data_IF_724587743117
#
_entry.id   IF_724587743117
#
_cell.length_a   1.000
_cell.length_b   1.000
_cell.length_c   1.000
_cell.angle_alpha   90.00
_cell.angle_beta   90.00
_cell.angle_gamma   90.00
#
_symmetry.space_group_name_H-M   'P 1'
#
loop_
_entity.id
_entity.type
_entity.pdbx_description
1 polymer ?
#
# COMPACT_ATOMS: atom_id res chain seq x y z
N UNK A 1 15.69 -4.47 5.66
CA UNK A 1 15.09 -4.56 6.99
C UNK A 1 14.28 -3.42 6.76
N UNK A 2 12.86 -3.96 6.91
CA UNK A 2 11.67 -2.83 6.78
C UNK A 2 11.70 -2.09 7.62
N UNK A 3 11.26 -0.66 7.54
CA UNK A 3 11.81 0.49 8.09
C UNK A 3 9.86 0.39 9.08
N UNK A 4 10.62 0.18 10.41
CA UNK A 4 9.60 -0.49 11.10
C UNK A 4 8.41 0.61 11.60
N UNK A 5 9.00 1.93 11.06
CA UNK A 5 7.79 2.91 10.97
C UNK A 5 6.67 2.16 10.44
N UNK A 6 6.86 2.10 9.23
CA UNK A 6 5.49 0.81 8.12
C UNK A 6 4.33 0.74 8.93
N UNK A 7 5.00 -0.76 9.63
CA UNK A 7 4.18 -1.43 10.42
C UNK A 7 3.55 -0.67 11.41
N UNK A 8 4.62 0.18 12.03
CA UNK A 8 4.13 0.53 13.38
C UNK A 8 2.66 1.17 13.37
N UNK A 9 3.01 2.72 12.32
CA UNK A 9 2.11 3.44 11.70
C UNK A 9 1.03 2.72 11.62
N UNK A 10 0.94 1.85 10.23
CA UNK A 10 -0.01 1.11 9.88
C UNK A 10 -0.99 0.25 10.90
N UNK A 11 -0.23 -0.30 12.10
CA UNK A 11 -1.18 -1.11 13.17
C UNK A 11 -2.31 -0.03 13.83
N UNK A 12 -1.25 1.08 14.28
CA UNK A 12 -2.32 2.18 14.83
C UNK A 12 -3.11 2.68 14.46
N UNK A 13 -2.73 2.93 13.19
CA UNK A 13 -4.21 3.16 12.10
C UNK A 13 -5.40 2.05 12.38
N UNK A 14 -4.91 0.84 12.08
CA UNK A 14 -5.97 0.22 12.30
C UNK A 14 -6.37 -0.24 13.46
N UNK A 15 -5.77 0.34 14.81
CA UNK A 15 -6.58 -0.04 16.08
C UNK A 15 -7.72 1.12 16.29
N UNK A 16 -6.86 2.46 15.38
CA UNK A 16 -7.62 3.56 15.77
C UNK A 16 -9.00 3.41 14.99
N UNK A 17 -9.08 2.58 13.87
CA UNK A 17 -10.17 2.41 12.85
C UNK A 17 -11.27 1.23 13.80
N UNK A 18 -10.49 0.29 14.44
CA UNK A 18 -11.67 -0.55 15.12
C UNK A 18 -12.12 -0.37 16.60
N UNK A 19 -11.80 0.93 16.90
CA UNK A 19 -12.28 1.48 17.93
C UNK A 19 -12.84 2.50 18.17
N UNK A 20 -12.92 2.92 16.06
CA UNK A 20 -14.02 3.85 16.37
C UNK A 20 -15.17 2.69 15.90
N UNK A 21 -15.15 1.85 15.05
CA UNK A 21 -16.00 0.79 14.86
C UNK A 21 -17.11 0.75 15.78
N UNK A 22 -15.88 -0.02 17.64
CA UNK A 22 -16.66 -0.18 18.47
C UNK A 22 -17.47 1.07 19.22
N UNK A 23 -16.85 2.04 19.37
CA UNK A 23 -17.86 3.07 19.58
C UNK A 23 -18.61 3.26 18.99
N UNK A 24 -18.90 3.04 17.24
CA UNK A 24 -20.15 3.48 16.43
C UNK A 24 -21.09 2.16 16.77
N UNK A 25 -20.64 0.89 16.99
CA UNK A 25 -21.98 -0.08 17.56
C UNK A 25 -22.05 0.30 18.84
N UNK A 26 -21.21 0.92 20.00
CA UNK A 26 -21.86 1.02 21.18
C UNK A 26 -22.44 2.50 21.40
N UNK A 27 -22.70 3.27 19.66
CA UNK A 27 -23.12 4.25 19.95
C UNK A 27 -22.93 5.72 20.87
N UNK A 28 -21.73 5.51 20.98
CA UNK A 28 -20.83 5.87 21.91
C UNK A 28 -20.13 7.42 21.00
N UNK A 29 -20.79 8.59 21.18
CA UNK A 29 -20.43 9.78 19.92
C UNK A 29 -18.81 10.17 20.63
N UNK A 30 -18.59 10.50 22.19
CA UNK A 30 -17.47 10.83 22.67
C UNK A 30 -16.34 9.91 22.19
N UNK A 31 -16.84 8.74 21.95
CA UNK A 31 -15.49 7.66 21.86
C UNK A 31 -15.33 7.53 20.39
N UNK A 32 -16.39 7.76 19.80
CA UNK A 32 -16.17 7.86 17.93
C UNK A 32 -15.70 9.17 17.65
N UNK A 33 -15.81 10.61 18.26
CA UNK A 33 -15.24 11.70 18.65
C UNK A 33 -13.84 11.29 19.08
N UNK A 34 -13.22 10.89 19.79
CA UNK A 34 -11.87 10.48 20.39
C UNK A 34 -11.16 9.58 19.48
N UNK A 35 -11.31 8.70 18.32
CA UNK A 35 -10.81 7.90 17.38
C UNK A 35 -10.96 8.88 16.76
N UNK A 36 -11.38 9.97 16.08
CA UNK A 36 -11.54 10.72 14.75
C UNK A 36 -10.50 11.86 15.02
N UNK A 37 -10.22 12.04 16.52
CA UNK A 37 -9.43 12.90 16.91
C UNK A 37 -7.86 12.35 16.86
N UNK A 38 -7.79 10.95 16.95
CA UNK A 38 -6.68 10.47 17.16
C UNK A 38 -5.83 9.58 15.75
N UNK A 39 -6.95 9.67 14.88
CA UNK A 39 -6.81 9.64 13.25
C UNK A 39 -6.59 10.57 13.03
N UNK A 40 -6.80 11.86 12.96
CA UNK A 40 -6.07 12.74 12.63
C UNK A 40 -4.81 12.82 12.93
N UNK A 41 -4.51 13.12 14.23
CA UNK A 41 -2.49 13.39 14.26
C UNK A 41 -2.09 12.58 14.11
N UNK A 42 -2.73 10.85 13.72
CA UNK A 42 -1.49 9.97 13.09
C UNK A 42 -1.51 10.05 11.79
N UNK A 43 -2.39 10.90 11.08
CA UNK A 43 -2.37 11.50 9.07
C UNK A 43 -1.24 12.61 9.67
N UNK A 44 -1.59 13.59 10.07
CA UNK A 44 -0.50 14.49 10.68
C UNK A 44 1.10 14.11 10.44
N UNK A 45 1.07 13.42 11.28
CA UNK A 45 2.13 12.54 12.04
C UNK A 45 3.07 12.14 10.63
N UNK A 46 1.96 10.83 9.79
CA UNK A 46 2.30 10.29 8.54
C UNK A 46 2.46 11.24 7.57
N UNK A 47 1.83 12.13 7.15
CA UNK A 47 2.27 13.20 6.63
C UNK A 47 3.50 14.45 6.90
N UNK A 48 3.42 14.29 7.46
CA UNK A 48 4.90 14.71 8.77
C UNK A 48 6.26 14.50 8.01
N UNK A 49 6.20 12.58 7.80
CA UNK A 49 7.23 12.39 7.27
C UNK A 49 7.80 12.43 5.81
N UNK A 50 6.80 13.01 5.40
CA UNK A 50 6.99 13.73 3.79
C UNK A 50 6.34 12.93 2.56
N UNK A 51 6.53 13.43 1.33
CA UNK A 51 5.47 12.80 0.23
C UNK A 51 6.17 11.14 0.09
N UNK A 52 7.09 11.08 -0.15
CA UNK A 52 7.66 9.86 -0.19
C UNK A 52 7.29 8.76 0.69
N UNK A 53 7.15 8.49 1.85
CA UNK A 53 7.20 8.23 2.99
C UNK A 53 5.40 7.66 3.21
N UNK A 54 4.54 8.83 2.79
CA UNK A 54 3.42 8.59 2.97
C UNK A 54 3.12 7.62 1.73
N UNK A 55 3.26 8.15 0.24
CA UNK A 55 3.08 7.07 -1.27
C UNK A 55 3.00 5.77 -0.72
N UNK A 56 4.49 5.36 -0.15
CA UNK A 56 4.70 4.29 0.20
C UNK A 56 3.26 3.28 1.24
N UNK A 57 3.66 4.39 2.40
CA UNK A 57 2.36 4.23 3.31
C UNK A 57 0.94 3.53 3.24
N UNK A 58 0.36 4.47 2.04
CA UNK A 58 -0.56 4.12 1.67
C UNK A 58 -0.84 2.73 0.91
N UNK A 59 0.65 2.49 0.20
CA UNK A 59 0.34 1.21 -1.10
C UNK A 59 -0.04 -0.31 0.29
N UNK A 60 1.29 -0.03 1.57
CA UNK A 60 1.18 -0.94 2.27
C UNK A 60 -0.12 -0.90 3.22
N UNK A 61 -0.76 -0.04 3.29
CA UNK A 61 -2.23 -0.04 4.00
C UNK A 61 -3.05 -1.13 3.11
N UNK A 62 -2.86 -0.32 1.79
CA UNK A 62 -3.37 -1.22 0.66
C UNK A 62 -3.48 -2.77 0.57
N UNK A 63 -2.12 -2.97 0.55
CA UNK A 63 -2.12 -4.66 0.83
C UNK A 63 -2.46 -5.22 1.93
N UNK A 64 -2.30 -4.27 3.08
CA UNK A 64 -2.74 -5.41 4.66
C UNK A 64 -4.18 -5.09 4.02
N UNK A 65 -4.68 -4.49 3.52
CA UNK A 65 -6.61 -4.54 3.47
C UNK A 65 -6.91 -5.76 2.60
N UNK A 66 -6.37 -6.00 1.57
CA UNK A 66 -6.22 -6.57 0.57
C UNK A 66 -5.64 -7.77 0.94
N UNK A 67 -5.28 -8.52 2.05
CA UNK A 67 -4.21 -9.50 2.62
C UNK A 67 -3.44 -9.80 1.56
N UNK A 68 -2.57 -9.11 1.00
CA UNK A 68 -1.49 -8.68 0.25
C UNK A 68 -0.17 -8.70 0.89
N UNK A 69 1.10 -10.22 0.44
CA UNK A 69 1.97 -9.86 1.34
C UNK A 69 2.68 -8.74 0.69
N UNK A 70 2.88 -8.58 -0.69
CA UNK A 70 3.25 -7.21 -1.01
C UNK A 70 2.92 -6.28 -1.42
N UNK A 71 3.14 -4.89 -1.46
CA UNK A 71 2.37 -3.87 -2.14
C UNK A 71 2.46 -3.91 -3.30
N UNK A 72 1.41 -3.27 -4.08
CA UNK A 72 1.20 -3.34 -5.64
C UNK A 72 0.88 -2.40 -5.79
N UNK A 73 1.15 -2.16 -7.01
CA UNK A 73 1.39 -0.58 -8.07
C UNK A 73 0.64 -1.44 -8.90
N UNK A 74 -0.96 -1.10 -8.97
CA UNK A 74 -1.74 -1.57 -9.83
C UNK A 74 -2.92 -0.51 -10.88
N UNK A 75 -2.01 0.85 -9.94
CA UNK A 75 -2.45 2.39 -11.41
C UNK A 75 -1.30 2.68 -12.20
N UNK A 76 -1.40 4.03 -13.06
CA UNK A 76 -0.63 4.31 -13.61
C UNK A 76 0.83 4.68 -12.81
N UNK A 77 1.59 3.99 -13.52
CA UNK A 77 3.21 4.80 -12.97
C UNK A 77 4.07 5.87 -14.35
N UNK A 78 3.98 7.17 -14.12
CA UNK A 78 4.00 7.64 -15.17
C UNK A 78 5.54 7.73 -15.17
N UNK A 79 6.24 6.93 -16.77
CA UNK A 79 7.45 7.10 -16.67
C UNK A 79 8.71 8.33 -16.33
N UNK A 80 8.36 9.25 -16.11
CA UNK A 80 9.08 10.41 -15.03
C UNK A 80 8.88 10.40 -13.90
N UNK A 81 8.36 9.57 -13.30
CA UNK A 81 7.77 9.19 -11.64
C UNK A 81 8.82 7.92 -11.34
N UNK A 82 9.25 6.85 -12.42
CA UNK A 82 9.86 5.41 -11.85
C UNK A 82 10.85 5.54 -11.16
N UNK A 83 12.03 6.80 -11.27
CA UNK A 83 13.04 6.44 -10.61
C UNK A 83 12.47 7.17 -9.26
N UNK A 84 12.08 8.10 -8.98
CA UNK A 84 11.37 8.70 -7.44
C UNK A 84 10.80 7.85 -6.63
N UNK A 85 10.06 6.89 -7.40
CA UNK A 85 9.02 5.85 -7.04
C UNK A 85 10.13 4.61 -6.07
N UNK A 86 10.84 3.74 -7.15
CA UNK A 86 12.24 3.24 -6.44
C UNK A 86 12.82 3.45 -5.56
N UNK A 87 13.09 4.46 -5.51
CA UNK A 87 14.15 5.74 -4.36
C UNK A 87 13.24 5.37 -3.06
N UNK A 88 12.03 6.02 -3.69
CA UNK A 88 11.31 6.06 -1.97
C UNK A 88 10.99 4.88 -1.62
N UNK A 89 10.66 3.64 -2.71
CA UNK A 89 10.27 1.72 -1.51
C UNK A 89 12.06 1.61 -1.24
N UNK A 90 12.91 2.00 -1.53
CA UNK A 90 13.79 1.47 -1.21
C UNK A 90 14.42 2.24 0.14
N UNK A 91 14.48 3.40 0.30
CA UNK A 91 13.97 3.88 1.05
C UNK A 91 13.35 3.99 2.46
N UNK A 92 12.42 2.79 1.98
CA UNK A 92 11.50 2.74 3.12
C UNK A 92 11.58 1.35 3.44
N UNK A 93 12.49 0.71 2.79
CA UNK A 93 13.20 -0.79 3.11
C UNK A 93 11.85 -2.02 2.46
N UNK A 94 11.27 -1.14 1.68
CA UNK A 94 10.88 -2.13 0.15
C UNK A 94 11.40 -3.26 -0.25
N UNK A 95 11.18 -4.33 -0.01
CA UNK A 95 12.43 -5.57 -0.93
C UNK A 95 11.57 -5.91 -2.24
N UNK A 96 10.61 -6.06 -1.78
CA UNK A 96 9.61 -6.58 -3.06
C UNK A 96 8.29 -5.73 -2.93
N UNK A 97 7.78 -5.99 -4.35
CA UNK A 97 6.79 -5.23 -4.91
C UNK A 97 5.99 -6.13 -6.09
N UNK A 98 4.19 -6.32 -6.23
CA UNK A 98 4.06 -6.29 -7.41
C UNK A 98 3.18 -5.61 -8.50
N UNK A 99 3.69 -5.81 -8.97
CA UNK A 99 2.83 -4.64 -10.67
C UNK A 99 1.77 -5.71 -11.40
N UNK A 100 0.70 -4.68 -11.10
CA UNK A 100 -0.70 -5.88 -11.89
C UNK A 100 -1.19 -4.66 -12.52
N UNK A 101 -0.78 -3.75 -12.82
CA UNK A 101 -1.41 -2.74 -14.23
C UNK A 101 -1.54 -3.34 -15.01
N UNK A 102 -3.01 -2.83 -15.89
CA UNK A 102 -3.40 -3.11 -17.05
C UNK A 102 -3.74 -2.00 -18.32
N UNK A 103 -2.42 -1.07 -17.72
CA UNK A 103 -2.37 0.00 -18.44
C UNK A 103 -1.71 -0.24 -20.24
N UNK A 104 -2.07 0.32 -21.21
CA UNK A 104 -1.59 -0.55 -22.33
C UNK A 104 0.42 -0.11 -22.49
N UNK A 105 0.81 0.68 -21.36
CA UNK A 105 2.26 1.39 -21.04
C UNK A 105 2.81 -0.04 -19.79
N UNK A 106 1.81 -0.67 -19.99
CA UNK A 106 2.34 -1.45 -18.44
C UNK A 106 4.01 -2.18 -18.88
N UNK A 107 4.09 -2.99 -19.76
CA UNK A 107 5.20 -3.47 -20.53
C UNK A 107 6.32 -2.96 -20.14
N UNK A 108 6.30 -1.47 -20.86
CA UNK A 108 6.85 -0.06 -20.83
C UNK A 108 7.44 0.33 -19.27
N UNK A 109 6.33 0.76 -18.27
CA UNK A 109 6.92 0.61 -17.11
C UNK A 109 7.48 -0.61 -16.69
N UNK A 110 7.00 -1.39 -16.81
CA UNK A 110 7.88 -2.88 -16.20
C UNK A 110 9.31 -2.79 -16.23
N UNK A 111 9.81 -2.47 -17.75
CA UNK A 111 11.29 -2.46 -18.03
C UNK A 111 11.70 -1.16 -17.56
N UNK A 112 11.27 -0.17 -17.58
CA UNK A 112 11.33 1.26 -16.98
C UNK A 112 11.84 0.54 -15.08
N UNK A 113 11.55 -0.28 -14.59
CA UNK A 113 12.05 -0.58 -13.20
C UNK A 113 13.28 -1.36 -13.08
N UNK A 114 13.14 -1.99 -14.62
CA UNK A 114 14.34 -3.10 -14.42
C UNK A 114 15.61 -1.53 -14.94
N UNK A 115 15.70 -1.20 -15.59
CA UNK A 115 16.59 -0.10 -15.84
C UNK A 115 16.71 0.79 -14.32
N UNK A 116 15.86 0.40 -13.87
CA UNK A 116 15.85 1.75 -12.25
C UNK A 116 16.25 0.64 -11.05
N UNK A 117 16.87 -0.61 -11.14
CA UNK A 117 17.90 -1.92 -10.44
C UNK A 117 16.73 -2.61 -9.66
N UNK A 118 15.77 -2.82 -10.22
CA UNK A 118 14.50 -3.80 -9.95
C UNK A 118 14.77 -5.31 -10.64
N UNK A 119 14.78 -6.29 -10.26
CA UNK A 119 14.56 -7.50 -10.85
C UNK A 119 13.28 -8.13 -11.16
N UNK A 120 12.55 -8.34 -12.32
CA UNK A 120 11.67 -8.91 -12.23
C UNK A 120 11.79 -10.67 -12.44
N UNK A 121 10.62 -11.49 -11.05
CA UNK A 121 11.74 -12.64 -10.67
C UNK A 121 10.38 -13.32 -11.02
N UNK A 122 9.12 -12.87 -11.86
CA UNK A 122 8.43 -13.40 -12.38
C UNK A 122 6.36 -13.30 -12.19
N UNK A 123 5.51 -14.08 -12.38
CA UNK A 123 4.56 -14.17 -12.30
C UNK A 123 3.75 -14.76 -11.55
N UNK A 124 3.19 -13.77 -10.34
CA UNK A 124 2.05 -14.27 -9.22
C UNK A 124 0.78 -13.87 -9.00
N UNK A 125 -0.20 -14.74 -8.32
CA UNK A 125 -1.71 -14.29 -7.98
C UNK A 125 -1.80 -13.27 -6.64
N UNK A 126 -2.36 -12.41 -7.05
CA UNK A 126 -3.17 -11.59 -5.71
C UNK A 126 -4.13 -11.07 -5.65
N UNK A 127 -4.79 -10.61 -4.68
CA UNK A 127 -5.78 -9.87 -4.28
C UNK A 127 -5.88 -8.62 -5.04
N UNK A 128 -6.67 -8.63 -6.32
CA UNK A 128 -6.94 -7.36 -6.74
C UNK A 128 -7.62 -6.63 -6.14
N UNK A 129 -8.14 -5.27 -6.87
CA UNK A 129 -9.30 -3.98 -6.29
C UNK A 129 -10.66 -4.30 -5.83
N UNK A 130 -11.08 -5.41 -6.40
CA UNK A 130 -12.57 -5.68 -6.89
C UNK A 130 -12.62 -6.78 -6.28
N UNK A 131 -13.79 -6.71 -4.58
CA UNK A 131 -14.53 -8.07 -4.56
C UNK A 131 -14.82 -8.64 -5.38
N UNK A 132 -14.91 -9.95 -5.26
CA UNK A 132 -15.72 -11.20 -6.34
C UNK A 132 -17.57 -11.09 -6.41
N UNK A 133 -18.28 -10.80 -7.19
CA UNK A 133 -19.33 -10.42 -7.20
C UNK A 133 -20.27 -11.36 -6.03
N UNK A 134 -21.01 -11.20 -5.40
CA UNK A 134 -21.57 -12.03 -4.28
C UNK A 134 -20.63 -12.56 -3.47
N UNK A 135 -19.62 -11.96 -3.14
CA UNK A 135 -18.73 -12.46 -2.59
C UNK A 135 -17.81 -11.25 -1.64
N UNK A 136 -17.50 -11.76 -0.30
CA UNK A 136 -16.98 -10.65 0.33
C UNK A 136 -15.33 -11.07 0.10
N UNK A 137 -14.41 -11.92 -0.79
CA UNK A 137 -13.46 -12.21 -1.34
C UNK A 137 -12.82 -11.34 -2.35
N UNK A 138 -11.10 -10.89 -2.46
CA UNK A 138 -11.20 -10.25 -3.47
C UNK A 138 -10.67 -11.15 -4.65
N UNK A 139 -10.70 -10.84 -5.79
CA UNK A 139 -10.70 -11.16 -7.33
C UNK A 139 -9.10 -11.35 -7.26
N UNK A 140 -8.81 -12.34 -7.54
CA UNK A 140 -7.33 -13.17 -7.82
C UNK A 140 -6.74 -12.83 -9.37
N UNK A 141 -5.99 -11.74 -9.01
CA UNK A 141 -5.38 -11.52 -10.76
C UNK A 141 -4.02 -11.45 -10.69
N UNK A 142 -3.91 -12.25 -11.82
CA UNK A 142 -2.04 -11.99 -12.36
C UNK A 142 -1.09 -10.81 -11.73
N UNK A 143 -0.48 -10.32 -11.22
CA UNK A 143 0.84 -9.59 -11.55
C UNK A 143 2.45 -10.18 -11.20
N UNK A 144 3.06 -9.26 -11.86
CA UNK A 144 4.56 -9.36 -11.95
C UNK A 144 5.49 -9.06 -10.38
N UNK A 145 5.96 -9.84 -10.00
CA UNK A 145 6.68 -9.78 -8.65
C UNK A 145 8.57 -9.23 -9.24
N UNK A 146 8.23 -8.27 -8.46
CA UNK A 146 9.73 -7.56 -8.47
C UNK A 146 10.59 -7.47 -7.20
N UNK A 147 11.81 -7.58 -7.81
CA UNK A 147 12.92 -7.41 -6.11
C UNK A 147 13.20 -6.05 -6.19
N UNK A 148 13.34 -5.56 -5.25
CA UNK A 148 14.34 -4.10 -4.94
C UNK A 148 15.57 -4.28 -4.84
N UNK A 149 16.71 -3.24 -5.73
CA UNK A 149 18.07 -3.66 -4.73
C UNK A 149 18.52 -2.21 -4.84
#
# INVERSE_FOLDING_TARGET
>A
MINNHLIMDCMEMQQLKARYDEAKEKGCSSGMEAAREAYRKLSEKIEGRGKSYTNVYRLYVDAAEHGNEYIDLHDVVWDKDVEALISSLRENGIEYFTFSSTWSSAVQTAWLFTENGCTLEGLVKINGQSRAFGSNEYEKIPAYLFAVH
#
